data_IF_810001805078
#
_entry.id   IF_810001805078
#
_cell.length_a   1.000
_cell.length_b   1.000
_cell.length_c   1.000
_cell.angle_alpha   90.00
_cell.angle_beta   90.00
_cell.angle_gamma   90.00
#
_symmetry.space_group_name_H-M   'P 1'
#
loop_
_entity.id
_entity.type
_entity.pdbx_description
1 polymer ?
#
# COMPACT_ATOMS: atom_id res chain seq x y z
N UNK A 1 20.86 -4.25 10.18
CA UNK A 1 21.63 -3.85 10.97
C UNK A 1 22.32 -2.46 10.59
N UNK A 2 22.10 -1.43 10.54
CA UNK A 2 23.20 -0.37 9.90
C UNK A 2 24.26 -0.09 10.46
N UNK A 3 25.16 0.52 10.04
CA UNK A 3 26.43 0.70 11.23
C UNK A 3 26.28 1.73 12.31
N UNK A 4 24.93 1.97 12.61
CA UNK A 4 25.26 2.68 13.72
C UNK A 4 24.98 2.26 15.44
N UNK A 5 25.53 0.93 15.18
CA UNK A 5 25.83 0.41 16.47
C UNK A 5 27.16 -0.56 16.03
N UNK A 6 28.29 -0.03 16.90
CA UNK A 6 29.55 -0.53 16.46
C UNK A 6 29.74 -1.64 16.74
N UNK A 7 29.48 -1.70 17.84
CA UNK A 7 29.76 -3.17 19.09
C UNK A 7 29.08 -4.75 18.67
N UNK A 8 28.01 -4.42 18.22
CA UNK A 8 27.11 -5.35 17.70
C UNK A 8 27.53 -5.35 16.25
N UNK A 9 27.87 -4.90 15.22
CA UNK A 9 28.10 -4.84 13.76
C UNK A 9 29.13 -5.46 14.00
N UNK A 10 30.46 -5.54 14.91
CA UNK A 10 31.80 -6.33 15.10
C UNK A 10 31.68 -7.41 15.21
N UNK A 11 30.69 -7.67 16.21
CA UNK A 11 30.55 -9.24 17.13
C UNK A 11 29.30 -10.23 16.09
N UNK A 12 28.50 -9.18 15.19
CA UNK A 12 27.96 -10.28 13.98
C UNK A 12 28.74 -10.38 12.73
N UNK A 13 30.32 -9.36 12.73
CA UNK A 13 30.80 -9.82 11.07
C UNK A 13 31.87 -10.54 11.70
N UNK A 14 32.31 -10.78 12.93
CA UNK A 14 33.16 -11.88 13.32
C UNK A 14 32.59 -13.53 13.19
N UNK A 15 31.53 -13.44 13.14
CA UNK A 15 30.47 -14.98 13.18
C UNK A 15 30.94 -15.75 11.99
N UNK A 16 31.05 -17.22 12.66
CA UNK A 16 31.64 -18.41 11.23
C UNK A 16 30.62 -18.49 9.78
N UNK A 17 30.42 -17.25 9.47
CA UNK A 17 29.49 -17.10 7.98
C UNK A 17 30.16 -18.22 7.09
N UNK A 18 31.37 -18.49 6.80
CA UNK A 18 32.00 -19.38 6.24
C UNK A 18 31.65 -20.72 6.11
N UNK A 19 31.01 -21.06 7.32
CA UNK A 19 30.71 -22.71 7.47
C UNK A 19 29.40 -22.82 7.41
N UNK A 20 28.20 -21.62 7.51
CA UNK A 20 27.28 -21.67 7.19
C UNK A 20 26.73 -22.58 6.00
N UNK A 21 25.75 -23.92 6.55
CA UNK A 21 24.86 -24.82 5.88
C UNK A 21 23.45 -23.77 5.66
N UNK A 22 23.01 -23.27 6.46
CA UNK A 22 21.75 -23.04 6.45
C UNK A 22 21.15 -21.69 5.50
N UNK A 23 21.34 -22.17 4.58
CA UNK A 23 21.22 -20.66 3.21
C UNK A 23 20.06 -20.75 2.21
N UNK A 24 19.44 -19.77 1.87
CA UNK A 24 18.71 -19.79 0.81
C UNK A 24 19.21 -18.45 -0.42
N UNK A 25 18.82 -18.60 -1.53
CA UNK A 25 19.50 -18.15 -2.78
C UNK A 25 17.85 -17.80 -3.21
N UNK A 26 17.55 -16.30 -3.50
CA UNK A 26 16.56 -15.79 -4.22
C UNK A 26 17.42 -15.14 -5.33
N UNK A 27 16.84 -15.34 -6.94
CA UNK A 27 17.11 -14.44 -8.04
C UNK A 27 15.97 -13.95 -8.45
N UNK A 28 15.68 -12.38 -8.85
CA UNK A 28 14.86 -11.94 -9.62
C UNK A 28 15.28 -10.84 -10.57
N UNK A 29 14.76 -10.76 -11.45
CA UNK A 29 14.93 -9.54 -12.98
C UNK A 29 13.69 -8.89 -12.85
N UNK A 30 13.63 -7.37 -13.18
CA UNK A 30 12.69 -6.22 -13.17
C UNK A 30 13.10 -5.41 -13.18
N UNK A 31 12.41 -4.14 -13.35
CA UNK A 31 12.58 -3.28 -13.36
C UNK A 31 14.13 -2.20 -13.95
N UNK A 32 14.33 -3.23 -14.59
CA UNK A 32 16.43 -2.60 -15.51
C UNK A 32 16.80 -3.18 -14.78
N UNK A 33 16.72 -4.37 -13.86
CA UNK A 33 17.97 -4.84 -13.33
C UNK A 33 17.84 -6.44 -12.42
N UNK A 34 18.79 -6.93 -12.36
CA UNK A 34 19.11 -8.34 -12.14
C UNK A 34 19.72 -8.25 -11.06
N UNK A 35 18.81 -9.12 -9.93
CA UNK A 35 19.40 -9.24 -7.90
C UNK A 35 19.33 -10.58 -7.81
N UNK A 36 20.54 -11.02 -7.02
CA UNK A 36 20.65 -11.86 -6.42
C UNK A 36 20.74 -11.79 -4.67
N UNK A 37 20.06 -12.17 -3.91
CA UNK A 37 20.16 -11.99 -2.74
C UNK A 37 20.32 -13.76 -1.72
N UNK A 38 21.25 -13.55 -1.08
CA UNK A 38 21.67 -14.74 -0.63
C UNK A 38 21.19 -14.68 0.93
N UNK A 39 20.45 -15.32 1.92
CA UNK A 39 20.16 -15.26 3.19
C UNK A 39 21.27 -16.48 3.92
N UNK A 40 22.29 -16.47 4.65
CA UNK A 40 22.80 -17.06 5.94
C UNK A 40 22.70 -17.09 6.90
N UNK A 41 22.32 -18.19 7.92
CA UNK A 41 21.34 -17.97 9.23
C UNK A 41 22.18 -18.70 9.96
N UNK A 42 22.53 -18.08 11.01
CA UNK A 42 22.88 -18.27 12.42
C UNK A 42 22.35 -19.15 13.99
N UNK A 43 22.03 -19.82 14.43
CA UNK A 43 21.64 -19.26 15.62
C UNK A 43 22.53 -19.16 16.25
N UNK A 44 22.30 -18.09 17.37
CA UNK A 44 23.41 -17.38 18.24
C UNK A 44 22.82 -17.51 19.50
N UNK A 45 23.54 -17.55 20.67
CA UNK A 45 23.59 -17.00 21.99
C UNK A 45 24.62 -16.35 22.49
N UNK A 46 23.63 -15.12 23.44
CA UNK A 46 24.85 -14.30 24.19
C UNK A 46 25.20 -12.94 23.39
N UNK A 47 24.66 -12.71 22.04
CA UNK A 47 24.62 -11.30 21.34
C UNK A 47 24.74 -9.91 22.65
N UNK A 48 24.78 -9.24 22.59
CA UNK A 48 24.73 -7.71 22.87
C UNK A 48 23.53 -7.42 22.55
N UNK A 49 22.10 -7.49 22.28
CA UNK A 49 21.13 -7.97 22.18
C UNK A 49 19.92 -8.91 22.94
N UNK A 50 19.15 -8.64 23.79
CA UNK A 50 18.40 -9.30 24.40
C UNK A 50 17.33 -10.22 23.51
N UNK A 51 17.33 -11.26 23.69
CA UNK A 51 16.31 -12.78 23.27
C UNK A 51 16.80 -12.77 21.68
N UNK A 52 18.29 -12.37 21.29
CA UNK A 52 18.23 -12.71 19.93
C UNK A 52 18.69 -14.37 19.54
N UNK A 53 17.80 -14.98 19.27
CA UNK A 53 18.04 -16.30 19.01
C UNK A 53 18.99 -16.91 17.29
N UNK A 54 18.85 -16.03 16.86
CA UNK A 54 19.46 -16.37 15.51
C UNK A 54 19.96 -15.00 14.91
N UNK A 55 20.69 -15.01 14.13
CA UNK A 55 21.91 -13.99 13.00
C UNK A 55 21.39 -14.34 11.48
N UNK A 56 21.12 -13.69 10.90
CA UNK A 56 21.26 -13.94 9.46
C UNK A 56 22.43 -12.56 8.80
N UNK A 57 22.95 -13.34 7.59
CA UNK A 57 24.11 -12.26 6.91
C UNK A 57 23.20 -12.57 5.51
N UNK A 58 22.43 -11.32 5.32
CA UNK A 58 21.89 -11.17 4.07
C UNK A 58 23.13 -9.93 2.57
N UNK A 59 23.15 -10.83 2.00
CA UNK A 59 24.26 -10.55 0.70
C UNK A 59 23.54 -9.68 -0.72
N UNK A 60 23.18 -8.99 -0.72
CA UNK A 60 22.54 -8.20 -1.99
C UNK A 60 23.32 -7.97 -3.53
N UNK A 61 23.31 -8.73 -4.18
CA UNK A 61 23.90 -8.59 -5.34
C UNK A 61 22.97 -8.17 -6.72
N UNK A 62 23.53 -6.89 -6.88
CA UNK A 62 22.51 -5.97 -8.16
C UNK A 62 23.58 -5.66 -9.28
N UNK A 63 22.79 -5.53 -10.40
CA UNK A 63 23.64 -5.43 -11.85
C UNK A 63 22.55 -4.97 -12.64
N UNK A 64 22.44 -3.42 -13.14
CA UNK A 64 21.87 -2.32 -13.76
C UNK A 64 22.12 -3.40 -15.38
N UNK A 65 20.77 -3.32 -15.88
CA UNK A 65 20.86 -3.99 -17.23
C UNK A 65 21.51 -3.28 -18.12
N UNK A 66 21.16 -2.03 -18.58
CA UNK A 66 21.56 -0.73 -19.26
C UNK A 66 22.41 -0.33 -18.83
N UNK A 67 23.50 -0.53 -17.77
CA UNK A 67 24.78 0.17 -17.34
C UNK A 67 25.72 -1.00 -17.45
N UNK A 68 25.32 -1.99 -17.28
CA UNK A 68 26.30 -3.04 -16.48
C UNK A 68 26.71 -3.42 -15.22
N UNK A 69 26.86 -1.92 -14.40
CA UNK A 69 27.20 -1.83 -13.04
C UNK A 69 26.21 -2.71 -12.18
N UNK A 70 27.40 -3.48 -11.55
CA UNK A 70 27.22 -4.38 -10.51
C UNK A 70 27.66 -3.36 -9.08
N UNK A 71 26.44 -4.08 -8.04
CA UNK A 71 26.97 -3.39 -6.28
C UNK A 71 26.76 -4.35 -5.64
N UNK A 72 27.45 -4.32 -4.60
CA UNK A 72 27.46 -5.38 -3.79
C UNK A 72 27.16 -5.03 -2.13
N UNK A 73 25.91 -5.54 -1.57
CA UNK A 73 25.51 -4.94 -0.45
C UNK A 73 25.18 -5.96 0.78
N UNK A 74 25.68 -5.99 2.08
CA UNK A 74 25.39 -6.56 3.04
C UNK A 74 24.94 -6.25 4.00
N UNK A 75 23.95 -6.57 4.99
CA UNK A 75 23.11 -6.75 5.83
C UNK A 75 23.16 -7.59 6.69
N UNK A 76 23.06 -7.42 7.63
CA UNK A 76 23.02 -8.29 9.39
C UNK A 76 21.65 -7.79 9.87
N UNK A 77 20.93 -9.05 10.15
CA UNK A 77 19.45 -9.25 10.49
C UNK A 77 19.99 -10.17 11.94
N UNK A 78 19.01 -9.55 12.93
CA UNK A 78 19.10 -10.46 14.01
C UNK A 78 17.52 -10.64 14.52
N UNK A 79 17.07 -12.11 15.00
CA UNK A 79 16.03 -12.16 15.36
C UNK A 79 15.65 -13.16 16.87
N UNK A 80 14.64 -12.78 17.57
CA UNK A 80 14.20 -13.77 18.65
C UNK A 80 13.49 -15.09 18.18
N UNK A 81 13.32 -15.14 16.63
CA UNK A 81 13.13 -16.49 16.11
C UNK A 81 13.95 -17.45 16.38
N UNK A 82 13.58 -18.81 16.50
CA UNK A 82 14.59 -19.46 16.79
C UNK A 82 14.99 -20.67 15.55
N UNK A 83 15.55 -21.53 14.89
CA UNK A 83 16.06 -21.87 13.91
C UNK A 83 14.35 -22.83 13.61
N UNK A 84 14.06 -23.69 14.49
CA UNK A 84 12.84 -24.03 14.23
C UNK A 84 11.33 -23.19 13.79
N UNK A 85 11.19 -22.33 14.28
CA UNK A 85 10.05 -21.48 13.83
C UNK A 85 10.80 -20.63 12.52
N UNK A 86 11.82 -19.99 12.75
CA UNK A 86 12.44 -19.24 10.89
C UNK A 86 13.54 -20.49 10.01
N UNK A 87 13.07 -20.90 9.08
CA UNK A 87 14.33 -20.96 8.11
C UNK A 87 14.58 -19.98 7.71
N UNK A 88 15.71 -19.98 6.67
CA UNK A 88 16.62 -18.83 5.85
C UNK A 88 15.37 -18.65 5.10
N UNK A 89 14.67 -19.43 4.31
CA UNK A 89 13.55 -18.84 3.16
C UNK A 89 12.83 -18.15 3.76
N UNK A 90 12.04 -18.40 5.19
CA UNK A 90 10.86 -17.66 6.13
C UNK A 90 11.71 -16.28 6.57
N UNK A 91 12.68 -16.44 6.90
CA UNK A 91 13.52 -14.84 6.99
C UNK A 91 13.57 -14.04 5.91
N UNK A 92 13.72 -15.03 4.56
CA UNK A 92 14.38 -13.92 3.55
C UNK A 92 12.77 -13.19 3.01
N UNK A 93 11.50 -14.26 3.54
CA UNK A 93 10.08 -13.69 3.16
C UNK A 93 9.85 -12.64 4.50
N UNK A 94 10.31 -12.88 5.84
CA UNK A 94 10.07 -11.47 6.53
C UNK A 94 11.03 -10.39 6.19
N UNK A 95 11.80 -10.34 6.24
CA UNK A 95 12.84 -9.45 5.46
C UNK A 95 12.56 -8.85 4.39
N UNK A 96 11.99 -8.94 2.96
CA UNK A 96 11.47 -8.72 1.83
C UNK A 96 10.36 -7.90 2.38
N UNK A 97 9.26 -8.47 3.12
CA UNK A 97 8.13 -7.74 3.60
C UNK A 97 8.36 -6.70 4.25
N UNK A 98 9.45 -6.63 5.46
CA UNK A 98 9.90 -5.17 6.08
C UNK A 98 10.41 -4.21 4.46
N UNK A 99 11.22 -4.42 4.06
CA UNK A 99 11.17 -3.83 2.87
C UNK A 99 10.45 -3.12 1.79
N UNK A 100 9.05 -4.10 2.08
CA UNK A 100 7.94 -3.18 1.30
C UNK A 100 7.59 -2.32 2.14
N UNK A 101 7.00 -2.44 3.21
CA UNK A 101 6.62 -1.34 4.02
C UNK A 101 7.18 0.09 4.03
N UNK A 102 8.76 -0.14 3.75
CA UNK A 102 9.59 1.24 3.70
C UNK A 102 9.68 1.80 2.00
N UNK A 103 9.37 0.73 1.16
CA UNK A 103 9.49 1.21 0.03
C UNK A 103 8.08 1.95 -0.28
N UNK A 104 7.12 1.72 0.52
CA UNK A 104 5.61 1.34 0.04
C UNK A 104 4.69 3.12 1.21
N UNK A 105 5.30 2.71 2.06
CA UNK A 105 5.37 4.31 2.97
C UNK A 105 6.36 5.38 3.01
N UNK A 106 7.53 4.79 3.27
CA UNK A 106 8.64 6.12 2.90
C UNK A 106 8.69 6.50 2.26
N UNK A 107 8.77 5.62 0.87
CA UNK A 107 9.06 6.32 -0.44
C UNK A 107 8.38 7.14 -0.95
N UNK A 108 6.78 6.87 -0.51
CA UNK A 108 5.31 7.55 -1.08
C UNK A 108 5.49 8.96 0.04
N UNK A 109 5.66 8.77 1.32
CA UNK A 109 5.87 10.22 2.36
C UNK A 109 6.86 11.20 1.69
N UNK A 110 8.25 11.12 0.95
CA UNK A 110 9.38 11.88 0.48
C UNK A 110 8.88 12.23 -0.19
N UNK A 111 8.31 11.36 -1.66
CA UNK A 111 8.40 11.67 -2.83
C UNK A 111 6.79 12.59 -3.03
N UNK A 112 5.71 12.35 -2.54
CA UNK A 112 4.24 12.43 -2.94
C UNK A 112 4.45 13.59 -1.95
N UNK A 113 4.51 13.30 -0.34
CA UNK A 113 4.11 14.21 0.48
C UNK A 113 5.00 15.17 0.64
N UNK A 114 6.17 15.02 0.12
CA UNK A 114 7.85 15.82 -0.11
C UNK A 114 8.29 15.92 1.20
N UNK A 115 7.88 14.86 1.96
CA UNK A 115 8.35 15.07 4.03
C UNK A 115 9.72 15.77 3.92
N UNK A 116 10.52 15.10 3.22
CA UNK A 116 12.24 15.81 3.15
C UNK A 116 12.43 16.91 3.03
N UNK A 117 11.26 17.86 2.01
CA UNK A 117 11.04 19.26 1.99
C UNK A 117 11.02 19.93 3.25
N UNK A 118 9.81 19.15 3.89
CA UNK A 118 9.33 19.93 5.08
C UNK A 118 10.11 20.62 5.77
N UNK A 119 9.33 21.51 6.74
CA UNK A 119 10.67 22.65 6.93
C UNK A 119 9.86 22.90 8.13
N UNK A 120 8.52 22.05 8.96
CA UNK A 120 8.07 21.75 10.55
C UNK A 120 9.10 20.82 11.21
N UNK A 121 10.02 21.78 12.24
CA UNK A 121 11.20 21.18 12.78
C UNK A 121 10.33 21.52 14.20
N UNK A 122 9.90 22.18 14.78
CA UNK A 122 9.04 22.43 15.99
C UNK A 122 8.31 21.34 16.75
N UNK A 123 8.81 21.00 17.93
CA UNK A 123 8.54 20.06 19.13
C UNK A 123 7.66 18.43 18.64
N UNK A 124 6.85 18.36 19.21
CA UNK A 124 5.74 17.43 18.30
C UNK A 124 5.54 17.63 16.74
N UNK A 125 5.75 18.60 15.82
CA UNK A 125 5.62 18.57 14.57
C UNK A 125 6.06 17.82 13.63
N UNK A 126 7.15 17.08 14.06
CA UNK A 126 7.53 16.51 12.47
C UNK A 126 6.71 14.53 12.47
N UNK A 127 6.60 14.54 14.16
CA UNK A 127 6.11 13.32 14.43
C UNK A 127 4.21 13.32 13.67
N UNK A 128 3.68 14.48 14.56
CA UNK A 128 2.22 14.76 13.93
C UNK A 128 2.35 14.93 12.30
N UNK A 129 3.23 15.37 11.93
CA UNK A 129 3.12 15.29 10.11
C UNK A 129 2.91 13.86 9.53
N UNK A 130 3.85 13.16 10.36
CA UNK A 130 4.38 11.93 10.02
C UNK A 130 3.14 11.10 10.06
N UNK A 131 2.95 11.05 11.00
CA UNK A 131 1.14 10.35 11.17
C UNK A 131 0.21 10.77 10.63
N UNK A 132 0.19 12.01 9.95
CA UNK A 132 -0.97 12.72 9.47
C UNK A 132 -0.81 12.06 7.79
N UNK A 133 0.42 12.02 7.66
CA UNK A 133 0.69 11.70 6.00
C UNK A 133 0.30 10.28 6.15
N UNK A 134 0.58 9.47 6.66
CA UNK A 134 0.39 7.53 7.04
C UNK A 134 -1.18 7.65 6.80
N UNK A 135 -1.39 8.56 7.72
CA UNK A 135 -3.08 8.15 7.50
C UNK A 135 -3.82 8.52 6.00
N UNK A 136 -3.47 9.76 5.93
CA UNK A 136 -4.05 9.96 4.59
C UNK A 136 -3.19 9.16 3.27
N UNK A 137 -2.48 8.39 3.29
CA UNK A 137 -1.92 7.53 2.43
C UNK A 137 -2.75 6.53 2.64
N UNK A 138 -2.99 5.90 4.05
CA UNK A 138 -3.79 4.10 4.34
C UNK A 138 -5.23 4.68 3.69
N UNK A 139 -5.89 6.05 3.92
CA UNK A 139 -7.31 6.51 3.76
C UNK A 139 -7.56 6.39 1.99
N UNK A 140 -6.23 7.09 0.88
CA UNK A 140 -6.31 6.97 -0.27
C UNK A 140 -6.11 5.18 -0.98
N UNK A 141 -5.61 4.52 -0.29
CA UNK A 141 -5.33 3.38 -0.43
C UNK A 141 -6.94 2.36 -0.39
N UNK A 142 -7.34 2.57 1.14
CA UNK A 142 -8.71 2.09 1.39
C UNK A 142 -9.58 2.67 0.33
N UNK A 143 -9.27 3.96 -0.33
CA UNK A 143 -10.45 4.30 -0.98
C UNK A 143 -9.84 3.82 -2.57
N UNK A 144 -9.11 2.96 -3.01
CA UNK A 144 -8.75 2.26 -4.24
C UNK A 144 -7.35 2.93 -4.54
N UNK A 145 -7.33 3.88 -4.88
CA UNK A 145 -6.18 4.09 -5.25
C UNK A 145 -4.47 3.85 -4.99
N UNK A 146 -4.37 3.00 -5.81
CA UNK A 146 -2.70 2.41 -5.83
C UNK A 146 -2.13 3.17 -5.91
N UNK A 147 -1.83 4.28 -6.98
CA UNK A 147 -0.98 5.42 -7.29
C UNK A 147 -1.44 6.85 -6.14
N UNK A 148 -1.02 6.90 -5.18
CA UNK A 148 -0.71 7.83 -4.73
C UNK A 148 -0.87 9.24 -4.73
N UNK A 149 -0.43 9.44 -5.81
CA UNK A 149 0.11 10.88 -6.44
C UNK A 149 -1.12 11.03 -7.03
N UNK A 150 -1.51 10.02 -7.86
CA UNK A 150 -2.65 10.10 -8.66
C UNK A 150 -4.34 10.60 -7.82
N UNK A 151 -4.05 9.87 -6.62
CA UNK A 151 -5.14 10.17 -5.71
C UNK A 151 -4.95 11.56 -5.09
N UNK A 152 -3.66 12.09 -4.80
CA UNK A 152 -3.11 13.54 -4.04
C UNK A 152 -3.92 14.34 -5.31
N UNK A 153 -3.52 14.51 -6.24
CA UNK A 153 -4.31 15.26 -7.55
C UNK A 153 -5.76 14.88 -7.38
N UNK A 154 -6.36 13.75 -7.59
CA UNK A 154 -7.58 13.62 -7.88
C UNK A 154 -8.15 14.49 -6.45
N UNK A 155 -7.76 14.74 -5.00
CA UNK A 155 -8.40 15.37 -3.93
C UNK A 155 -8.21 17.29 -3.92
N UNK A 156 -7.09 17.31 -4.53
CA UNK A 156 -6.43 18.51 -5.29
C UNK A 156 -7.86 19.52 -6.08
N UNK A 157 -8.61 18.76 -6.84
CA UNK A 157 -9.66 19.17 -7.99
C UNK A 157 -10.30 19.71 -6.99
N UNK A 158 -11.47 19.09 -5.50
CA UNK A 158 -11.73 20.22 -4.54
C UNK A 158 -11.30 20.22 -3.14
N UNK A 159 -9.99 20.69 -2.82
CA UNK A 159 -9.59 20.15 -1.60
C UNK A 159 -10.38 20.73 -0.50
N UNK A 160 -11.29 21.17 -0.58
CA UNK A 160 -12.35 21.63 0.73
C UNK A 160 -13.82 20.28 0.63
N UNK A 161 -13.78 19.51 0.06
CA UNK A 161 -14.74 18.64 -0.01
C UNK A 161 -14.16 17.39 0.13
N UNK A 162 -13.55 16.89 -1.25
CA UNK A 162 -13.02 15.60 -1.48
C UNK A 162 -11.96 15.00 -0.69
N UNK A 163 -11.14 15.77 0.23
CA UNK A 163 -10.35 15.20 1.11
C UNK A 163 -11.45 15.04 2.42
N UNK A 164 -12.22 15.79 2.61
CA UNK A 164 -13.34 16.02 3.61
C UNK A 164 -13.79 14.63 3.73
N UNK A 165 -14.81 14.44 2.41
CA UNK A 165 -15.21 13.38 2.00
C UNK A 165 -14.58 11.70 2.24
N UNK A 166 -13.21 12.08 1.57
CA UNK A 166 -12.18 10.90 1.73
C UNK A 166 -12.14 10.36 3.32
N UNK A 167 -12.14 11.43 4.11
CA UNK A 167 -12.05 11.03 5.66
C UNK A 167 -13.22 10.63 6.19
N UNK A 168 -13.78 11.22 5.71
CA UNK A 168 -15.38 10.27 6.18
C UNK A 168 -16.23 11.74 6.89
N UNK A 169 -15.91 12.70 7.25
CA UNK A 169 -16.07 14.62 7.60
C UNK A 169 -16.44 15.22 6.59
N UNK A 170 -17.24 14.60 5.63
CA UNK A 170 -18.23 15.33 5.03
C UNK A 170 -19.66 15.22 5.72
N UNK A 171 -20.39 16.18 6.68
CA UNK A 171 -21.42 16.33 6.63
C UNK A 171 -22.09 15.76 5.52
N UNK A 172 -23.29 14.68 5.70
CA UNK A 172 -23.82 14.54 4.83
C UNK A 172 -25.32 15.57 5.11
N UNK A 173 -24.92 16.17 3.16
CA UNK A 173 -26.22 17.63 2.82
C UNK A 173 -27.41 17.40 3.63
N UNK A 174 -27.94 18.00 4.54
CA UNK A 174 -29.76 18.06 5.05
C UNK A 174 -30.25 17.96 3.57
N UNK A 175 -30.86 17.27 3.44
CA UNK A 175 -31.68 16.92 1.82
C UNK A 175 -32.77 18.13 2.61
N UNK A 176 -32.75 18.98 1.85
CA UNK A 176 -33.61 20.18 1.79
C UNK A 176 -35.08 19.49 1.22
N UNK A 177 -36.01 19.46 2.02
CA UNK A 177 -37.11 19.10 1.52
C UNK A 177 -37.64 20.41 0.73
N UNK A 178 -37.48 19.95 -0.39
CA UNK A 178 -38.61 20.75 -1.53
C UNK A 178 -39.64 20.78 -1.13
N UNK A 179 -40.02 21.65 -0.71
CA UNK A 179 -41.54 22.08 0.07
C UNK A 179 -41.91 22.66 -1.62
N UNK A 180 -42.23 21.54 -2.67
CA UNK A 180 -42.57 21.97 -4.13
C UNK A 180 -43.97 22.57 -4.29
N UNK A 181 -44.28 23.68 -4.34
CA UNK A 181 -45.29 24.71 -4.30
C UNK A 181 -46.00 23.53 -5.91
N UNK A 182 -47.20 22.94 -5.30
CA UNK A 182 -48.11 22.66 -6.73
C UNK A 182 -48.73 23.82 -7.25
N UNK A 183 -48.01 23.73 -8.94
CA UNK A 183 -48.97 24.90 -9.77
C UNK A 183 -49.70 23.60 -10.15
N UNK A 184 -51.21 23.85 -10.41
CA UNK A 184 -52.04 22.78 -10.65
C UNK A 184 -51.56 22.35 -12.32
N UNK A 185 -51.96 21.28 -12.63
CA UNK A 185 -52.33 20.65 -14.25
C UNK A 185 -52.99 21.33 -15.03
N UNK A 186 -52.66 21.92 -15.88
CA UNK A 186 -53.68 22.36 -17.37
C UNK A 186 -54.90 21.64 -17.81
N UNK A 187 -55.89 21.60 -17.87
CA UNK A 187 -57.62 20.36 -17.99
C UNK A 187 -56.90 19.96 -19.14
N UNK A 188 -57.22 18.70 -19.63
CA UNK A 188 -56.56 17.69 -20.53
C UNK A 188 -58.39 17.87 -21.10
N UNK A 189 -58.28 18.04 -22.85
CA UNK A 189 -59.68 17.96 -23.75
C UNK A 189 -60.67 16.51 -23.43
N UNK A 190 -61.62 16.13 -23.10
CA UNK A 190 -61.75 15.13 -23.05
C UNK A 190 -62.43 13.98 -24.31
N UNK A 191 -62.28 13.05 -24.68
CA UNK A 191 -62.45 12.48 -25.72
C UNK A 191 -63.98 12.04 -25.94
N UNK A 192 -64.63 12.16 -27.43
CA UNK A 192 -65.66 11.82 -27.78
C UNK A 192 -65.83 10.55 -28.01
N UNK A 193 -67.14 9.50 -27.61
CA UNK A 193 -67.09 8.47 -27.91
C UNK A 193 -67.66 8.03 -29.36
N UNK A 194 -67.28 6.89 -30.19
CA UNK A 194 -67.65 6.66 -31.68
C UNK A 194 -68.88 5.77 -31.22
N UNK A 195 -70.05 5.81 -32.54
CA UNK A 195 -71.20 5.04 -32.11
C UNK A 195 -71.06 3.52 -32.06
N UNK A 196 -72.13 3.03 -31.57
CA UNK A 196 -72.50 1.51 -31.27
C UNK A 196 -72.06 0.35 -32.43
N UNK A 197 -71.32 -0.27 -32.75
CA UNK A 197 -71.19 -1.24 -33.84
C UNK A 197 -72.46 -2.17 -33.89
N UNK A 198 -73.41 -2.20 -34.50
CA UNK A 198 -74.19 -3.51 -34.58
C UNK A 198 -73.39 -4.83 -34.89
N UNK A 199 -73.87 -5.96 -34.70
CA UNK A 199 -73.62 -7.39 -34.81
C UNK A 199 -73.84 -7.69 -36.16
N UNK A 200 -73.34 -8.44 -36.63
CA UNK A 200 -73.49 -9.67 -37.42
C UNK A 200 -72.39 -10.47 -37.81
N UNK A 201 -72.31 -12.07 -37.97
CA UNK A 201 -71.66 -12.96 -38.48
C UNK A 201 -70.15 -13.19 -38.58
N UNK A 202 -70.42 -13.79 -37.72
CA UNK A 202 -69.25 -15.42 -38.18
C UNK A 202 -69.69 -16.29 -39.74
N UNK A 203 -69.22 -16.93 -40.00
CA UNK A 203 -67.97 -18.08 -39.11
C UNK A 203 -66.65 -18.53 -40.77
N UNK A 204 -66.02 -19.20 -39.54
CA UNK A 204 -65.83 -20.52 -40.39
C UNK A 204 -63.92 -20.48 -40.87
N UNK A 205 -63.66 -22.29 -39.75
CA UNK A 205 -62.31 -22.17 -39.89
C UNK A 205 -61.28 -22.70 -41.42
N UNK A 206 -59.92 -23.26 -41.52
CA UNK A 206 -59.20 -24.81 -41.27
C UNK A 206 -58.27 -24.09 -41.24
N UNK A 207 -57.47 -25.35 -40.90
CA UNK A 207 -56.49 -25.33 -40.30
C UNK A 207 -54.92 -25.26 -41.18
#
# INVERSE_FOLDING_TARGET
MKKNQAGLYERLHTLPWTEVTAMFYNRSEGHGRKETRVVQVLTVDGLDFPHAAQAAWVVRHRTCLKTGRRSRETVYVITDLTSQEASPQRLAKIIRSQWVIENRLHFVRDTAFREDASKVRTQHGPENMATLRSFAINRLRAAGHHNIAAGLREMSYEPFTRPLALLGLCRPARAHEQSDTLKPPCPQPQPQLPPAVRASEQPVWQL
#
